data_IF_360244978975
#
_entry.id   IF_360244978975
#
_cell.length_a   1.000
_cell.length_b   1.000
_cell.length_c   1.000
_cell.angle_alpha   90.00
_cell.angle_beta   90.00
_cell.angle_gamma   90.00
#
_symmetry.space_group_name_H-M   'P 1'
#
loop_
_entity.id
_entity.type
_entity.pdbx_description
1 polymer ?
#
# COMPACT_ATOMS: atom_id res chain seq x y z
N UNK A 1 5.05 -64.55 8.41
CA UNK A 1 5.99 -63.53 8.10
C UNK A 1 6.74 -63.03 6.43
N UNK A 2 6.55 -63.89 5.75
CA UNK A 2 7.31 -64.40 4.32
C UNK A 2 6.36 -63.83 3.19
N UNK A 3 5.10 -63.84 3.63
CA UNK A 3 3.80 -63.45 2.46
C UNK A 3 3.25 -61.93 3.09
N UNK A 4 3.81 -61.39 3.82
CA UNK A 4 3.62 -60.10 4.27
C UNK A 4 4.34 -59.13 3.67
N UNK A 5 5.54 -59.67 3.08
CA UNK A 5 6.73 -58.67 2.31
C UNK A 5 6.29 -58.39 1.19
N UNK A 6 5.69 -59.68 0.56
CA UNK A 6 5.47 -59.56 -0.85
C UNK A 6 4.43 -58.48 -1.16
N UNK A 7 3.21 -58.57 -0.86
CA UNK A 7 2.41 -57.36 -0.44
C UNK A 7 2.76 -55.76 -0.37
N UNK A 8 3.32 -55.71 0.56
CA UNK A 8 4.59 -54.49 0.03
C UNK A 8 5.14 -53.95 -0.77
N UNK A 9 5.22 -54.74 -1.71
CA UNK A 9 6.45 -54.44 -2.95
C UNK A 9 5.79 -54.52 -4.16
N UNK A 10 4.28 -54.83 -3.73
CA UNK A 10 3.07 -54.52 -5.20
C UNK A 10 2.73 -53.52 -5.20
N UNK A 11 2.95 -52.52 -4.40
CA UNK A 11 1.96 -51.63 -4.07
C UNK A 11 2.98 -49.88 -4.16
N UNK A 12 4.12 -50.18 -4.60
CA UNK A 12 5.30 -49.30 -5.03
C UNK A 12 5.22 -48.80 -6.45
N UNK A 13 4.75 -49.65 -7.65
CA UNK A 13 4.89 -49.42 -8.92
C UNK A 13 3.67 -48.78 -9.51
N UNK A 14 2.75 -48.40 -8.75
CA UNK A 14 1.85 -47.55 -9.00
C UNK A 14 1.50 -46.07 -9.39
N UNK A 15 2.47 -45.48 -8.35
CA UNK A 15 2.07 -43.95 -8.01
C UNK A 15 3.73 -43.48 -8.89
N UNK A 16 3.72 -43.30 -10.51
CA UNK A 16 4.48 -42.68 -10.97
C UNK A 16 3.99 -42.67 -12.57
N UNK A 17 3.05 -41.07 -12.78
CA UNK A 17 2.81 -40.70 -13.75
C UNK A 17 1.40 -39.92 -13.57
N UNK A 18 1.52 -38.82 -12.79
CA UNK A 18 1.11 -37.25 -12.70
C UNK A 18 2.22 -36.36 -12.91
N UNK A 19 2.08 -36.34 -14.71
CA UNK A 19 2.76 -35.07 -15.26
C UNK A 19 1.72 -33.97 -14.88
N UNK A 20 1.98 -33.24 -13.65
CA UNK A 20 1.43 -32.27 -13.40
C UNK A 20 1.84 -31.26 -14.76
N UNK A 21 1.60 -31.25 -15.63
CA UNK A 21 1.58 -30.36 -16.73
C UNK A 21 1.66 -28.62 -16.29
N UNK A 22 2.16 -28.16 -15.43
CA UNK A 22 2.59 -26.70 -15.12
C UNK A 22 2.68 -26.15 -16.29
N UNK A 23 1.66 -25.73 -17.17
CA UNK A 23 1.75 -24.70 -17.91
C UNK A 23 2.03 -23.73 -17.52
N UNK A 24 3.31 -23.41 -16.34
CA UNK A 24 3.83 -21.75 -16.27
C UNK A 24 3.59 -20.92 -17.32
N UNK A 25 2.53 -20.64 -17.40
CA UNK A 25 2.29 -19.06 -18.77
C UNK A 25 3.28 -18.34 -17.75
N UNK A 26 4.58 -17.72 -18.36
CA UNK A 26 5.87 -16.95 -18.23
C UNK A 26 4.71 -15.86 -18.20
N UNK A 27 3.39 -15.31 -17.50
CA UNK A 27 3.24 -13.78 -17.88
C UNK A 27 4.83 -13.06 -17.59
N UNK A 28 5.22 -13.15 -19.19
CA UNK A 28 5.89 -12.13 -19.08
C UNK A 28 5.73 -10.27 -18.57
N UNK A 29 6.19 -9.84 -17.43
CA UNK A 29 5.69 -8.87 -16.30
C UNK A 29 6.32 -7.89 -17.43
N UNK A 30 5.73 -7.78 -18.21
CA UNK A 30 6.57 -6.42 -19.18
C UNK A 30 6.54 -5.18 -17.64
N UNK A 31 7.61 -4.60 -17.80
CA UNK A 31 8.54 -3.46 -16.84
C UNK A 31 6.52 -2.70 -17.37
N UNK A 32 6.18 -2.78 -15.85
CA UNK A 32 4.87 -1.55 -15.84
C UNK A 32 5.44 -0.59 -16.47
N UNK A 33 5.04 0.48 -17.04
CA UNK A 33 5.88 1.66 -17.30
C UNK A 33 5.56 2.41 -16.31
N UNK A 34 6.59 2.60 -15.47
CA UNK A 34 6.88 3.76 -14.10
C UNK A 34 5.78 4.81 -14.65
N UNK A 35 4.51 4.57 -14.35
CA UNK A 35 3.67 5.88 -14.44
C UNK A 35 4.27 6.90 -13.98
N UNK A 36 4.79 7.65 -14.84
CA UNK A 36 5.08 8.69 -14.16
C UNK A 36 4.21 9.71 -14.30
N UNK A 37 3.81 9.74 -12.60
CA UNK A 37 2.84 10.98 -12.42
C UNK A 37 3.16 12.06 -13.24
N UNK A 38 2.43 12.37 -13.97
CA UNK A 38 1.89 13.39 -15.11
C UNK A 38 2.02 14.51 -13.20
N UNK A 39 3.05 15.32 -13.34
CA UNK A 39 3.00 16.34 -12.59
C UNK A 39 1.68 17.40 -12.91
N UNK A 40 0.55 16.84 -12.22
CA UNK A 40 -0.30 18.35 -12.62
C UNK A 40 0.15 19.20 -11.89
N UNK A 41 0.03 20.14 -12.99
CA UNK A 41 0.11 21.93 -12.90
C UNK A 41 -0.37 22.11 -11.27
N UNK A 42 0.29 22.19 -10.41
CA UNK A 42 0.38 22.91 -8.87
C UNK A 42 -0.90 23.84 -9.23
N UNK A 43 -1.97 23.68 -8.98
CA UNK A 43 -2.65 24.95 -8.56
C UNK A 43 -2.11 25.97 -8.10
N UNK A 44 -2.74 27.10 -9.02
CA UNK A 44 -2.02 28.67 -8.51
C UNK A 44 -2.78 28.61 -6.96
N UNK A 45 -2.22 28.14 -6.08
CA UNK A 45 -2.27 28.14 -4.45
C UNK A 45 -0.42 28.60 -4.50
N UNK A 46 -0.28 29.40 -3.21
CA UNK A 46 1.13 29.36 -2.74
C UNK A 46 1.36 28.53 -1.58
N UNK A 47 0.93 27.42 -1.47
CA UNK A 47 1.30 26.01 -0.74
C UNK A 47 2.56 25.28 -1.35
N UNK A 48 3.76 25.47 -0.19
CA UNK A 48 4.46 24.72 -0.44
C UNK A 48 4.19 22.44 -0.46
N UNK A 49 4.85 22.88 -1.30
CA UNK A 49 4.74 21.50 -1.58
C UNK A 49 6.17 20.46 -1.03
N UNK A 50 6.12 19.22 -0.32
CA UNK A 50 7.29 18.63 0.23
C UNK A 50 7.07 17.38 0.07
N UNK A 51 8.45 16.79 0.10
CA UNK A 51 9.02 15.41 -0.51
C UNK A 51 8.11 14.66 0.92
N UNK A 52 8.10 13.20 0.08
CA UNK A 52 7.81 12.33 1.42
C UNK A 52 8.85 12.02 2.07
N UNK A 53 9.99 12.23 1.58
CA UNK A 53 11.24 12.30 2.68
C UNK A 53 11.75 13.63 3.66
N UNK A 54 10.72 14.42 3.15
CA UNK A 54 11.08 15.49 4.00
C UNK A 54 9.73 15.44 4.76
N UNK A 55 8.65 14.86 4.50
CA UNK A 55 7.60 14.64 5.04
C UNK A 55 7.85 13.53 6.60
N UNK A 56 9.01 12.76 6.55
CA UNK A 56 9.05 11.43 7.28
C UNK A 56 10.09 12.11 8.06
N UNK A 57 11.18 13.11 7.75
CA UNK A 57 12.07 13.70 8.55
C UNK A 57 11.06 14.26 10.07
N UNK A 58 10.36 15.13 8.94
CA UNK A 58 9.53 15.90 10.02
C UNK A 58 8.28 15.53 10.76
N UNK A 59 7.99 14.09 10.53
CA UNK A 59 6.93 13.30 11.24
C UNK A 59 7.74 12.21 12.38
N UNK A 60 9.26 12.06 12.00
CA UNK A 60 9.85 11.58 13.22
C UNK A 60 10.56 12.29 13.93
N UNK A 61 10.62 13.99 13.85
CA UNK A 61 10.82 14.75 14.94
C UNK A 61 9.64 15.30 15.44
N UNK A 62 8.48 14.80 15.32
CA UNK A 62 7.44 15.17 15.90
C UNK A 62 6.78 16.84 15.44
N UNK A 63 7.51 17.24 14.51
CA UNK A 63 7.21 18.92 14.00
C UNK A 63 6.01 18.99 12.94
N UNK A 64 5.32 18.11 12.54
CA UNK A 64 4.13 17.89 11.34
C UNK A 64 3.23 16.94 11.94
N UNK A 65 1.94 17.54 11.18
CA UNK A 65 0.37 16.98 11.55
C UNK A 65 -0.13 16.78 10.30
N UNK A 66 0.03 15.43 10.16
CA UNK A 66 -0.05 14.68 8.58
C UNK A 66 -1.71 14.95 8.29
N UNK A 67 -2.70 15.65 7.69
CA UNK A 67 -3.86 15.61 7.57
C UNK A 67 -4.32 14.82 6.46
N UNK A 68 -5.49 13.89 6.07
CA UNK A 68 -6.17 12.92 5.21
C UNK A 68 -7.34 13.75 4.98
N UNK A 69 -6.98 14.43 3.63
CA UNK A 69 -7.73 15.24 3.15
C UNK A 69 -8.87 14.22 1.72
N UNK A 70 -8.63 12.73 1.44
CA UNK A 70 -9.73 12.09 1.00
C UNK A 70 -11.14 12.20 1.48
N UNK A 71 -11.70 11.42 1.01
CA UNK A 71 -12.73 10.80 1.56
C UNK A 71 -12.77 9.93 3.25
N UNK A 72 -13.39 9.94 3.77
CA UNK A 72 -13.25 8.95 4.78
C UNK A 72 -13.79 7.42 4.66
N UNK A 73 -13.50 7.21 3.85
CA UNK A 73 -14.06 6.13 3.05
C UNK A 73 -12.69 5.78 2.59
N UNK A 74 -12.50 6.26 2.03
CA UNK A 74 -10.83 5.90 1.81
C UNK A 74 -9.67 5.89 2.74
N UNK A 75 -9.78 6.54 3.45
CA UNK A 75 -8.71 6.42 5.03
C UNK A 75 -9.24 5.53 5.59
N UNK A 76 -10.31 5.08 5.79
CA UNK A 76 -10.32 3.97 6.79
C UNK A 76 -9.76 2.58 5.98
N UNK A 77 -9.34 2.53 4.08
CA UNK A 77 -9.19 1.12 3.58
C UNK A 77 -7.56 1.59 3.83
N UNK A 78 -6.98 3.08 3.60
CA UNK A 78 -5.59 3.20 3.61
C UNK A 78 -4.95 4.33 3.90
N UNK A 79 -4.00 4.90 4.80
CA UNK A 79 -3.86 6.41 5.10
C UNK A 79 -2.26 6.22 5.65
N UNK A 80 -1.85 7.03 5.88
CA UNK A 80 -0.39 7.28 6.46
C UNK A 80 -0.66 7.38 7.79
N UNK A 81 -0.17 6.69 8.34
CA UNK A 81 0.42 5.81 9.74
C UNK A 81 0.16 7.29 10.87
N UNK A 82 -0.47 7.54 11.60
CA UNK A 82 -0.48 8.99 12.36
C UNK A 82 -1.18 10.00 11.66
N UNK A 83 -1.91 9.54 10.37
CA UNK A 83 -1.98 10.92 9.73
C UNK A 83 -3.89 10.82 10.84
N UNK A 84 -4.60 12.16 10.08
CA UNK A 84 -5.67 12.71 10.79
C UNK A 84 -6.65 12.76 9.50
N UNK A 85 -8.15 11.95 9.98
CA UNK A 85 -9.04 12.72 8.31
C UNK A 85 -9.71 13.53 8.74
N UNK A 86 -9.31 14.50 7.65
CA UNK A 86 -10.43 15.71 7.62
C UNK A 86 -10.24 16.27 6.18
N UNK A 87 -11.61 15.58 6.08
CA UNK A 87 -12.01 15.24 4.30
C UNK A 87 -12.32 16.69 3.83
N UNK A 88 -11.53 17.16 2.88
CA UNK A 88 -11.60 18.68 2.28
C UNK A 88 -13.23 19.20 2.47
N UNK A 89 -14.50 18.92 2.51
CA UNK A 89 -15.33 19.73 2.66
C UNK A 89 -15.46 19.51 4.22
N UNK A 90 -14.90 19.08 5.15
CA UNK A 90 -15.19 19.53 6.57
C UNK A 90 -13.83 19.88 7.19
N UNK A 91 -12.73 20.30 6.32
CA UNK A 91 -11.65 21.39 6.82
C UNK A 91 -12.06 22.38 7.53
N UNK A 92 -13.45 23.31 7.31
CA UNK A 92 -13.46 24.70 7.56
C UNK A 92 -13.78 24.26 9.13
N UNK A 93 -14.65 23.35 9.42
CA UNK A 93 -15.06 23.10 11.09
C UNK A 93 -14.41 22.71 11.60
N UNK A 94 -13.70 21.63 11.21
CA UNK A 94 -12.18 20.82 11.92
C UNK A 94 -10.88 21.73 12.17
N UNK A 95 -10.71 23.07 11.53
CA UNK A 95 -9.27 24.04 11.52
C UNK A 95 -8.84 23.63 12.91
N UNK A 96 -10.16 24.85 13.27
CA UNK A 96 -9.66 25.15 14.79
C UNK A 96 -9.46 23.94 15.86
N UNK A 97 -9.72 22.41 15.75
CA UNK A 97 -9.18 21.14 16.49
C UNK A 97 -7.96 20.87 16.15
N UNK A 98 -7.63 21.20 15.20
CA UNK A 98 -6.11 20.60 14.61
C UNK A 98 -5.04 21.42 15.67
N UNK A 99 -4.13 20.50 15.98
CA UNK A 99 -2.71 21.16 16.67
C UNK A 99 -2.32 22.43 16.42
N UNK A 100 -1.98 23.44 17.23
CA UNK A 100 -1.41 24.57 17.08
C UNK A 100 0.26 24.63 17.00
N UNK A 101 0.75 25.33 16.64
CA UNK A 101 2.43 25.57 16.49
C UNK A 101 3.03 24.35 15.37
N UNK A 102 2.57 23.61 15.31
CA UNK A 102 2.85 22.66 14.06
C UNK A 102 3.02 23.19 12.46
N UNK A 103 3.67 22.34 11.59
CA UNK A 103 3.66 22.04 10.31
C UNK A 103 2.11 21.39 10.22
N UNK A 104 1.37 21.65 9.27
CA UNK A 104 0.05 21.18 8.45
C UNK A 104 0.38 20.48 7.56
N UNK A 105 0.60 19.48 7.24
CA UNK A 105 0.71 18.40 5.69
C UNK A 105 -0.82 17.58 5.17
N UNK A 106 -1.17 17.88 4.12
CA UNK A 106 -1.96 17.73 3.91
C UNK A 106 -1.93 16.56 2.26
N UNK A 107 -2.09 15.79 2.53
CA UNK A 107 -2.62 14.86 1.32
C UNK A 107 -3.62 13.88 0.87
N UNK A 108 -3.98 13.85 -0.21
CA UNK A 108 -4.88 12.94 -0.91
C UNK A 108 -4.14 11.74 -2.32
N UNK A 109 -4.51 10.94 -2.20
CA UNK A 109 -4.03 9.82 -2.56
C UNK A 109 -5.21 9.49 -3.50
#
# INVERSE_FOLDING_TARGET
>A
MRNLILIFLAFIVGAGLIACNSNETLISQAPRPATQSTAATPPPDNARRITAEELHKLWEANDVVIIDTCAESAFKQEHIKGSISVPAGTLATKFDQLPKGKLIAAYCT
#
